data_IF_617241186334
#
_entry.id   IF_617241186334
#
_cell.length_a   1.000
_cell.length_b   1.000
_cell.length_c   1.000
_cell.angle_alpha   90.00
_cell.angle_beta   90.00
_cell.angle_gamma   90.00
#
_symmetry.space_group_name_H-M   'P 1'
#
loop_
_entity.id
_entity.type
_entity.pdbx_description
1 polymer ?
#
# COMPACT_ATOMS: atom_id res chain seq x y z
N UNK A 1 19.69 -18.00 -18.13
CA UNK A 1 19.34 -17.11 -17.47
C UNK A 1 18.65 -16.95 -15.65
N UNK A 2 18.97 -17.24 -14.82
CA UNK A 2 18.19 -17.13 -13.82
C UNK A 2 17.31 -16.30 -13.48
N UNK A 3 16.28 -17.09 -13.34
CA UNK A 3 14.55 -16.20 -13.09
C UNK A 3 14.44 -16.37 -11.61
N UNK A 4 13.90 -15.01 -11.19
CA UNK A 4 13.59 -14.67 -9.45
C UNK A 4 12.35 -14.46 -9.44
N UNK A 5 11.40 -15.40 -8.44
CA UNK A 5 10.06 -14.87 -8.10
C UNK A 5 10.34 -14.20 -7.02
N UNK A 6 9.76 -13.18 -7.23
CA UNK A 6 9.69 -11.90 -6.06
C UNK A 6 8.48 -11.43 -5.66
N UNK A 7 8.12 -11.73 -4.15
CA UNK A 7 6.77 -10.89 -3.52
C UNK A 7 6.85 -9.67 -2.96
N UNK A 8 5.86 -8.57 -2.96
CA UNK A 8 6.07 -7.45 -2.29
C UNK A 8 4.77 -7.75 -1.23
N UNK A 9 5.17 -8.07 -0.80
CA UNK A 9 4.14 -7.97 0.91
C UNK A 9 3.92 -6.54 1.33
N UNK A 10 2.34 -5.97 1.36
CA UNK A 10 2.04 -4.69 1.55
C UNK A 10 1.59 -4.70 2.51
N UNK A 11 1.71 -5.30 3.70
CA UNK A 11 0.87 -5.46 5.21
C UNK A 11 -0.69 -5.99 5.37
N UNK A 12 -1.24 -5.85 3.90
CA UNK A 12 -2.62 -6.30 3.80
C UNK A 12 -2.96 -7.88 3.68
N UNK A 13 -3.94 -8.33 3.76
CA UNK A 13 -4.67 -8.93 3.74
C UNK A 13 -4.21 -10.26 2.14
N UNK A 14 -4.83 -9.55 1.32
CA UNK A 14 -4.42 -9.86 -0.42
C UNK A 14 -3.16 -10.12 -0.48
N UNK A 15 -1.82 -9.43 -0.14
CA UNK A 15 -0.89 -9.75 -0.53
C UNK A 15 -0.42 -10.62 0.27
N UNK A 16 -0.58 -10.86 1.53
CA UNK A 16 -0.72 -12.46 2.15
C UNK A 16 -0.78 -13.10 1.30
N UNK A 17 -2.33 -13.45 1.12
CA UNK A 17 -2.48 -14.54 0.72
C UNK A 17 -1.80 -15.06 -0.46
N UNK A 18 -1.51 -14.07 -1.34
CA UNK A 18 -1.41 -13.92 -2.80
C UNK A 18 0.18 -14.97 -2.53
N UNK A 19 1.03 -14.56 -1.94
CA UNK A 19 1.98 -15.04 -1.20
C UNK A 19 2.27 -16.30 -0.47
N UNK A 20 0.82 -16.73 0.40
CA UNK A 20 0.71 -18.40 0.91
C UNK A 20 0.61 -18.66 -0.19
N UNK A 21 -0.20 -18.76 -1.83
CA UNK A 21 -0.59 -19.36 -2.63
C UNK A 21 0.51 -19.71 -3.27
N UNK A 22 1.92 -18.85 -3.49
CA UNK A 22 2.83 -19.27 -3.97
C UNK A 22 4.20 -19.20 -3.39
N UNK A 23 4.19 -19.74 -2.17
CA UNK A 23 5.10 -19.70 -1.07
C UNK A 23 6.08 -21.29 -1.31
N UNK A 24 5.88 -21.97 -2.40
CA UNK A 24 6.65 -23.09 -2.79
C UNK A 24 7.61 -22.38 -3.69
N UNK A 25 7.10 -21.32 -4.88
CA UNK A 25 7.64 -20.84 -5.55
C UNK A 25 8.62 -19.45 -5.77
N UNK A 26 7.96 -18.64 -4.52
CA UNK A 26 8.48 -17.26 -4.30
C UNK A 26 10.08 -17.47 -3.82
N UNK A 27 10.93 -17.16 -4.19
CA UNK A 27 12.28 -16.65 -4.07
C UNK A 27 12.83 -16.07 -2.85
N UNK A 28 11.88 -14.75 -3.16
CA UNK A 28 12.61 -13.63 -1.98
C UNK A 28 10.72 -12.91 -1.78
N UNK A 29 10.55 -12.36 -0.57
CA UNK A 29 9.50 -11.26 -0.05
C UNK A 29 9.81 -10.44 0.34
N UNK A 30 9.65 -9.26 0.29
CA UNK A 30 10.36 -7.98 0.72
C UNK A 30 8.76 -7.50 1.29
N UNK A 31 8.68 -6.69 2.57
CA UNK A 31 7.88 -5.73 2.87
C UNK A 31 8.46 -4.37 3.03
N UNK A 32 8.10 -2.94 2.44
CA UNK A 32 8.70 -1.28 2.44
C UNK A 32 7.74 -1.25 3.89
N UNK A 33 8.69 -0.85 4.85
CA UNK A 33 7.93 -0.44 6.08
C UNK A 33 8.28 1.29 6.16
N UNK A 34 7.16 2.08 6.34
CA UNK A 34 6.85 3.11 6.65
C UNK A 34 6.27 3.71 8.54
N UNK A 35 6.47 5.00 8.49
CA UNK A 35 6.57 4.83 10.50
C UNK A 35 4.75 5.25 10.47
N UNK A 36 4.39 5.99 8.99
CA UNK A 36 3.15 6.71 9.06
C UNK A 36 2.21 4.79 9.16
N UNK A 37 2.40 3.90 9.03
CA UNK A 37 1.86 2.43 9.37
C UNK A 37 1.09 2.38 11.14
N UNK A 38 0.34 1.68 11.24
CA UNK A 38 -0.30 1.03 12.64
C UNK A 38 0.81 0.08 12.69
N UNK A 39 0.95 0.07 14.07
CA UNK A 39 2.03 -0.66 14.63
C UNK A 39 2.02 -2.17 15.05
N UNK A 40 0.25 -2.54 14.44
CA UNK A 40 -0.16 -3.77 14.54
C UNK A 40 0.12 -4.28 12.96
N UNK A 41 0.87 -3.43 11.78
CA UNK A 41 1.05 -4.11 10.72
C UNK A 41 2.48 -5.09 11.36
N UNK A 42 3.42 -4.74 11.99
CA UNK A 42 4.12 -5.80 12.33
C UNK A 42 4.01 -6.98 13.43
N UNK A 43 3.10 -6.99 14.07
CA UNK A 43 2.47 -8.30 14.31
C UNK A 43 1.96 -9.07 13.42
N UNK A 44 1.12 -8.40 12.48
CA UNK A 44 0.47 -8.83 11.55
C UNK A 44 1.63 -9.65 10.85
N UNK A 45 2.72 -8.99 10.20
CA UNK A 45 4.20 -9.64 9.51
C UNK A 45 4.37 -10.82 9.97
N UNK A 46 4.74 -10.65 11.80
CA UNK A 46 5.34 -12.04 12.34
C UNK A 46 4.86 -13.17 12.33
N UNK A 47 3.04 -13.18 12.09
CA UNK A 47 2.33 -13.74 12.12
C UNK A 47 2.27 -14.64 10.82
N UNK A 48 1.92 -13.38 9.79
CA UNK A 48 2.37 -14.13 8.25
C UNK A 48 3.90 -14.95 8.18
N UNK A 49 4.97 -14.80 8.97
CA UNK A 49 6.28 -15.09 8.69
C UNK A 49 6.09 -17.17 9.46
N UNK A 50 5.24 -16.52 10.59
CA UNK A 50 5.35 -18.30 11.17
C UNK A 50 4.57 -19.21 10.49
N UNK A 51 3.27 -18.74 9.60
CA UNK A 51 2.55 -19.35 8.47
C UNK A 51 3.38 -19.54 7.52
N UNK A 52 4.09 -18.84 6.96
CA UNK A 52 5.07 -19.31 5.44
C UNK A 52 6.09 -20.49 6.07
N UNK A 53 6.86 -19.75 7.43
CA UNK A 53 7.90 -21.22 7.52
C UNK A 53 8.97 -20.08 7.49
N UNK A 54 9.14 -18.89 6.72
CA UNK A 54 10.06 -18.20 6.47
C UNK A 54 10.32 -16.37 7.03
N UNK A 55 11.09 -16.00 6.59
CA UNK A 55 11.55 -14.72 6.98
C UNK A 55 10.99 -13.07 5.90
N UNK A 56 10.40 -12.19 6.43
CA UNK A 56 10.02 -11.54 5.15
C UNK A 56 10.87 -10.22 5.75
N UNK A 57 11.87 -9.81 4.34
CA UNK A 57 12.53 -8.83 4.00
C UNK A 57 11.95 -7.40 4.51
N UNK A 58 12.68 -6.75 4.89
CA UNK A 58 11.97 -5.16 5.58
C UNK A 58 12.92 -4.13 4.78
N UNK A 59 12.43 -3.63 3.78
CA UNK A 59 13.27 -2.08 3.51
C UNK A 59 12.54 -1.02 4.15
N UNK A 60 13.87 0.00 4.01
CA UNK A 60 12.81 1.14 4.70
C UNK A 60 13.72 2.19 4.01
N UNK A 61 13.09 3.16 3.71
CA UNK A 61 13.40 4.86 2.88
C UNK A 61 14.14 5.30 4.15
N UNK A 62 15.20 6.48 3.78
CA UNK A 62 15.98 7.65 4.44
C UNK A 62 15.08 8.76 5.09
N UNK A 63 13.84 8.56 4.12
CA UNK A 63 12.92 9.88 3.99
C UNK A 63 12.09 9.51 5.44
N UNK A 64 11.59 8.08 5.56
CA UNK A 64 11.00 7.25 6.45
C UNK A 64 9.67 7.95 7.01
N UNK A 65 8.91 8.60 6.71
CA UNK A 65 7.72 9.25 6.51
C UNK A 65 6.99 10.05 6.07
N UNK A 66 5.83 9.89 5.47
CA UNK A 66 4.98 11.02 4.42
C UNK A 66 5.37 12.37 4.98
N UNK A 67 5.46 12.57 6.22
CA UNK A 67 5.68 13.90 6.40
C UNK A 67 7.12 14.87 6.09
N UNK A 68 7.79 13.81 6.27
CA UNK A 68 9.62 14.25 6.06
C UNK A 68 9.83 14.37 4.48
N UNK A 69 8.70 13.52 3.52
CA UNK A 69 8.47 13.64 2.15
C UNK A 69 8.19 15.06 1.79
N UNK A 70 6.77 15.04 2.47
CA UNK A 70 6.15 16.53 2.22
C UNK A 70 6.74 17.92 2.43
N UNK A 71 7.24 17.45 3.48
CA UNK A 71 7.74 19.04 3.86
C UNK A 71 9.08 19.07 2.87
N UNK A 72 10.15 18.18 2.55
CA UNK A 72 11.34 18.18 1.67
C UNK A 72 10.61 18.40 0.08
N UNK A 73 9.85 17.87 -0.71
CA UNK A 73 8.94 17.98 -1.70
C UNK A 73 8.38 18.88 -2.23
N UNK A 74 8.12 19.50 -0.73
CA UNK A 74 6.89 20.75 -0.52
C UNK A 74 5.33 20.07 -1.65
N UNK A 75 5.30 19.02 -1.49
CA UNK A 75 4.08 17.97 -2.63
C UNK A 75 3.76 16.82 -1.83
N UNK A 76 2.12 17.23 -1.47
CA UNK A 76 0.81 15.59 -1.15
C UNK A 76 0.80 14.90 -1.93
N UNK A 77 -0.13 15.45 -2.77
CA UNK A 77 -0.77 14.19 -4.11
C UNK A 77 -1.00 14.88 -5.40
N UNK A 78 -1.50 14.18 -5.75
CA UNK A 78 -2.23 14.48 -7.20
C UNK A 78 -3.32 13.51 -8.08
N UNK A 79 -3.88 13.75 -8.61
CA UNK A 79 -4.49 12.71 -9.62
C UNK A 79 -3.76 11.63 -10.51
N UNK A 80 -2.21 12.00 -10.49
CA UNK A 80 -1.38 11.71 -10.47
C UNK A 80 -0.48 10.68 -9.85
N UNK A 81 -0.98 10.58 -8.48
CA UNK A 81 -0.50 9.87 -7.19
C UNK A 81 0.39 10.93 -6.33
N UNK A 82 0.92 10.16 -5.26
CA UNK A 82 1.36 10.89 -4.35
C UNK A 82 3.16 11.00 -4.11
N UNK A 83 3.85 11.92 -3.57
CA UNK A 83 5.17 11.45 -3.49
C UNK A 83 5.69 11.00 -2.49
N UNK A 84 4.95 10.65 -1.94
CA UNK A 84 4.98 9.63 -0.43
C UNK A 84 5.08 8.42 -0.75
N UNK A 85 4.43 8.11 -1.98
CA UNK A 85 4.28 6.45 -2.58
C UNK A 85 5.64 6.70 -3.28
N UNK A 86 6.48 7.21 -3.88
CA UNK A 86 7.59 7.68 -4.84
C UNK A 86 8.82 7.51 -4.30
N UNK A 87 8.64 8.03 -3.31
CA UNK A 87 10.03 8.41 -2.29
C UNK A 87 10.09 7.35 -1.42
N UNK A 88 8.87 6.59 -0.82
CA UNK A 88 9.12 5.73 0.49
C UNK A 88 8.91 4.09 0.08
N UNK A 89 8.37 4.12 -0.77
CA UNK A 89 8.01 2.42 -1.47
C UNK A 89 8.63 2.43 -2.99
N UNK A 90 8.58 3.22 -3.89
CA UNK A 90 9.08 3.11 -5.32
C UNK A 90 10.69 3.21 -5.42
N UNK A 91 11.31 4.23 -5.21
CA UNK A 91 12.50 4.46 -4.81
C UNK A 91 13.13 3.50 -4.22
N UNK A 92 12.94 3.10 -3.33
CA UNK A 92 13.43 1.62 -2.59
C UNK A 92 13.01 0.49 -3.09
N UNK A 93 12.09 0.15 -3.57
CA UNK A 93 12.60 -0.86 -4.50
C UNK A 93 13.33 -0.97 -5.21
N UNK A 94 13.14 0.23 -6.59
CA UNK A 94 14.52 0.25 -7.59
C UNK A 94 15.76 0.35 -7.12
N UNK A 95 15.95 0.66 -5.77
CA UNK A 95 17.50 0.34 -5.50
C UNK A 95 17.74 -0.76 -5.14
N UNK A 96 16.57 -1.58 -5.11
CA UNK A 96 17.01 -3.13 -4.46
C UNK A 96 16.93 -3.30 -6.14
N UNK A 97 16.03 -3.31 -6.79
CA UNK A 97 16.31 -4.09 -8.17
C UNK A 97 17.46 -3.63 -9.15
N UNK A 98 18.24 -2.08 -8.93
CA UNK A 98 19.45 -1.96 -9.88
C UNK A 98 20.83 -3.03 -8.98
N UNK A 99 20.57 -3.67 -8.34
CA UNK A 99 21.53 -4.70 -7.26
C UNK A 99 21.67 -6.00 -7.59
N UNK A 100 20.11 -6.16 -8.69
CA UNK A 100 19.70 -7.57 -9.15
C UNK A 100 19.80 -7.97 -10.42
N UNK A 101 20.83 -8.81 -10.88
CA UNK A 101 20.32 -9.69 -11.88
C UNK A 101 20.17 -10.80 -12.56
N UNK A 102 19.52 -10.91 -13.69
CA UNK A 102 18.94 -12.26 -14.34
C UNK A 102 17.26 -11.59 -14.34
N UNK A 103 16.08 -12.68 -15.01
CA UNK A 103 14.90 -11.48 -15.09
C UNK A 103 13.93 -12.36 -13.55
N UNK A 104 13.46 -10.96 -13.33
CA UNK A 104 13.01 -11.19 -12.21
C UNK A 104 11.30 -11.31 -12.48
N UNK A 105 10.22 -12.21 -11.43
CA UNK A 105 9.14 -12.16 -11.83
C UNK A 105 8.10 -11.81 -10.68
N UNK A 106 7.21 -10.43 -10.87
CA UNK A 106 6.68 -10.33 -9.40
C UNK A 106 5.11 -10.97 -9.53
N UNK A 107 5.52 -10.93 -7.89
CA UNK A 107 3.53 -11.52 -7.75
C UNK A 107 3.10 -10.77 -6.54
N UNK A 108 2.08 -10.46 -7.37
CA UNK A 108 1.36 -9.72 -7.07
C UNK A 108 -0.20 -9.96 -5.97
N UNK A 109 -0.55 -9.17 -5.37
CA UNK A 109 -1.70 -9.42 -4.30
C UNK A 109 -3.25 -9.15 -4.56
N UNK A 110 -3.37 -8.36 -6.48
CA UNK A 110 -4.88 -8.11 -6.62
C UNK A 110 -5.75 -9.24 -6.66
N UNK A 111 -7.19 -8.79 -6.24
CA UNK A 111 -8.02 -9.97 -6.15
C UNK A 111 -9.04 -9.78 -7.55
N UNK A 112 -9.74 -11.09 -7.66
CA UNK A 112 -10.49 -11.25 -8.72
C UNK A 112 -11.11 -10.48 -9.30
N UNK A 113 -11.84 -8.80 -8.76
CA UNK A 113 -12.85 -7.66 -9.03
C UNK A 113 -11.30 -6.88 -9.47
N UNK A 114 -10.02 -6.80 -9.49
CA UNK A 114 -8.89 -6.08 -9.78
C UNK A 114 -8.42 -6.47 -11.11
N UNK A 115 -8.93 -7.04 -11.85
CA UNK A 115 -8.62 -7.64 -13.80
C UNK A 115 -7.91 -6.27 -13.83
N UNK A 116 -8.01 -5.09 -14.08
CA UNK A 116 -8.64 -3.86 -15.19
C UNK A 116 -7.10 -3.53 -14.58
N UNK A 117 -6.73 -3.72 -13.03
CA UNK A 117 -5.45 -2.73 -12.34
C UNK A 117 -4.38 -4.06 -13.00
N UNK A 118 -4.47 -5.00 -12.91
CA UNK A 118 -3.33 -6.39 -13.40
C UNK A 118 -3.20 -6.06 -14.84
N UNK A 119 -3.91 -5.63 -15.76
CA UNK A 119 -4.11 -5.41 -17.27
C UNK A 119 -2.81 -4.32 -17.17
N UNK A 120 -3.70 -3.19 -16.38
CA UNK A 120 -2.55 -2.15 -16.66
C UNK A 120 -1.28 -1.86 -16.33
N UNK A 121 -0.95 -3.01 -15.10
CA UNK A 121 0.42 -3.21 -14.49
C UNK A 121 1.03 -4.02 -15.72
N UNK A 122 0.92 -4.97 -16.72
CA UNK A 122 1.50 -5.42 -17.35
C UNK A 122 1.57 -4.92 -18.81
N UNK A 123 0.61 -3.94 -18.87
CA UNK A 123 1.30 -2.57 -20.48
C UNK A 123 2.09 -1.81 -19.62
N UNK A 124 2.14 -1.40 -18.32
CA UNK A 124 3.61 -0.22 -17.84
C UNK A 124 4.73 -0.71 -17.54
N UNK A 125 4.76 -2.23 -17.56
CA UNK A 125 6.02 -3.01 -16.89
C UNK A 125 6.28 -4.27 -17.66
N UNK A 126 6.18 -4.17 -18.65
CA UNK A 126 5.75 -4.97 -20.03
C UNK A 126 7.79 -5.83 -20.17
N UNK A 127 8.85 -5.23 -19.64
CA UNK A 127 9.72 -5.69 -19.19
C UNK A 127 9.79 -6.81 -17.86
N UNK A 128 8.70 -6.98 -17.35
CA UNK A 128 8.41 -8.14 -16.17
C UNK A 128 7.85 -9.02 -16.48
N UNK A 129 8.06 -10.06 -16.02
CA UNK A 129 6.53 -11.18 -15.89
C UNK A 129 5.92 -10.84 -14.77
N UNK A 130 4.73 -10.77 -14.28
CA UNK A 130 3.55 -10.62 -13.41
C UNK A 130 2.74 -12.21 -13.25
N UNK A 131 2.38 -12.17 -12.15
CA UNK A 131 1.53 -13.32 -11.56
C UNK A 131 0.87 -12.77 -10.33
N UNK A 132 -0.60 -12.97 -10.48
CA UNK A 132 -1.64 -12.60 -9.68
C UNK A 132 -2.16 -13.63 -9.22
N UNK A 133 -1.91 -14.62 -8.16
CA UNK A 133 -2.49 -15.52 -7.64
C UNK A 133 -3.93 -15.78 -7.70
N UNK A 134 -4.58 -14.49 -6.79
CA UNK A 134 -5.71 -14.21 -6.11
C UNK A 134 -6.88 -14.20 -7.47
N UNK A 135 -6.20 -13.56 -8.51
CA UNK A 135 -7.02 -13.38 -9.98
C UNK A 135 -6.90 -14.80 -10.75
N UNK A 136 -5.87 -15.06 -10.89
CA UNK A 136 -5.83 -16.60 -11.64
C UNK A 136 -6.80 -17.60 -10.95
N UNK A 137 -7.12 -17.63 -9.54
CA UNK A 137 -8.25 -18.21 -8.99
C UNK A 137 -9.86 -17.75 -8.63
N UNK A 138 -9.37 -16.94 -9.07
CA UNK A 138 -11.00 -15.72 -9.28
C UNK A 138 -11.23 -15.25 -7.86
N UNK A 139 -10.42 -15.23 -6.73
CA UNK A 139 -10.29 -15.07 -5.19
C UNK A 139 -10.92 -13.75 -4.95
N UNK A 140 -12.03 -13.25 -4.39
CA UNK A 140 -12.57 -12.09 -3.92
C UNK A 140 -11.99 -11.66 -2.36
N UNK A 141 -12.32 -10.02 -2.30
CA UNK A 141 -10.85 -9.77 -0.64
C UNK A 141 -11.72 -10.38 0.62
N UNK A 142 -13.67 -10.90 0.62
CA UNK A 142 -14.16 -11.44 1.14
C UNK A 142 -13.64 -13.26 1.93
N UNK A 143 -12.85 -13.30 0.43
CA UNK A 143 -12.94 -14.84 0.40
C UNK A 143 -11.15 -14.87 0.88
N UNK A 144 -10.40 -14.08 0.68
CA UNK A 144 -8.66 -14.28 0.95
C UNK A 144 -9.15 -14.11 2.63
N UNK A 145 -9.93 -12.93 3.20
CA UNK A 145 -10.34 -12.61 4.51
C UNK A 145 -10.89 -14.04 5.20
N UNK A 146 -11.16 -14.67 4.72
CA UNK A 146 -12.18 -16.20 5.24
C UNK A 146 -10.71 -16.97 4.76
N UNK A 147 -10.03 -17.10 4.18
CA UNK A 147 -8.56 -17.60 4.26
C UNK A 147 -7.83 -17.43 5.30
N UNK A 148 -7.36 -16.26 5.35
CA UNK A 148 -6.83 -16.01 6.42
C UNK A 148 -7.35 -16.10 7.91
N UNK A 149 -8.56 -16.04 8.01
CA UNK A 149 -9.22 -17.15 9.27
C UNK A 149 -8.90 -18.12 9.20
N UNK A 150 -9.32 -19.55 8.26
CA UNK A 150 -8.51 -20.23 8.42
C UNK A 150 -7.39 -21.13 9.23
N UNK A 151 -6.64 -19.98 8.18
CA UNK A 151 -5.29 -20.00 8.82
C UNK A 151 -4.83 -19.91 10.30
N UNK A 152 -5.80 -19.07 11.28
CA UNK A 152 -5.73 -18.61 12.42
C UNK A 152 -5.00 -17.61 12.61
N UNK A 153 -4.51 -16.69 11.49
CA UNK A 153 -3.88 -15.50 11.75
C UNK A 153 -5.18 -14.32 11.74
N UNK A 154 -4.86 -13.72 12.96
CA UNK A 154 -5.88 -12.58 12.78
C UNK A 154 -5.24 -11.18 12.03
N UNK A 155 -5.95 -10.84 11.41
CA UNK A 155 -6.32 -9.67 10.26
C UNK A 155 -5.48 -8.12 11.08
N UNK A 156 -4.98 -7.14 10.39
CA UNK A 156 -4.70 -6.21 10.98
C UNK A 156 -5.62 -5.22 11.62
N UNK A 157 -5.52 -5.01 12.90
CA UNK A 157 -6.04 -4.28 13.51
C UNK A 157 -7.05 -3.41 12.90
N UNK A 158 -6.56 -2.07 11.68
CA UNK A 158 -7.24 -1.26 11.04
C UNK A 158 -8.75 -1.97 9.98
N UNK A 159 -8.48 -3.29 9.97
CA UNK A 159 -9.75 -4.00 9.55
C UNK A 159 -10.74 -3.91 10.54
N UNK A 160 -10.43 -4.31 11.79
CA UNK A 160 -11.49 -4.17 12.84
C UNK A 160 -11.88 -3.04 12.90
N UNK A 161 -11.10 -1.84 12.80
CA UNK A 161 -11.75 -0.61 13.08
C UNK A 161 -12.37 0.06 11.93
N UNK A 162 -12.79 -0.61 11.03
CA UNK A 162 -13.95 -0.81 9.75
C UNK A 162 -13.16 0.41 9.16
N UNK A 163 -11.93 0.49 8.79
CA UNK A 163 -11.15 0.57 7.17
C UNK A 163 -10.99 -0.52 6.31
N UNK A 164 -11.37 -0.39 4.87
CA UNK A 164 -11.34 -1.28 3.98
C UNK A 164 -9.90 -1.88 3.84
N UNK A 165 -8.48 -0.88 4.34
CA UNK A 165 -7.38 -1.29 3.74
C UNK A 165 -6.50 -1.11 4.71
N UNK A 166 -5.32 -2.36 5.15
CA UNK A 166 -4.44 -1.48 6.14
C UNK A 166 -3.31 -0.27 5.46
N UNK A 167 -3.98 0.28 5.27
CA UNK A 167 -2.86 1.70 4.29
C UNK A 167 -2.15 2.37 5.79
N UNK A 168 -1.38 3.24 5.39
CA UNK A 168 -0.90 3.95 6.50
C UNK A 168 -1.91 4.84 7.22
N UNK A 169 -2.19 5.19 8.74
CA UNK A 169 -2.80 6.31 9.04
C UNK A 169 -2.45 7.69 8.46
N UNK A 170 -3.91 8.16 7.95
CA UNK A 170 -4.02 9.55 7.63
C UNK A 170 -2.98 9.77 6.34
N UNK A 171 -3.44 8.54 5.19
CA UNK A 171 -3.12 9.02 4.11
C UNK A 171 -3.64 9.52 3.09
N UNK A 172 -2.53 10.49 2.17
CA UNK A 172 -2.65 11.60 1.74
C UNK A 172 -3.50 11.14 0.73
N UNK A 173 -3.94 10.14 0.21
CA UNK A 173 -5.13 9.62 -0.62
C UNK A 173 -6.05 9.25 -0.59
N UNK A 174 -6.50 9.43 0.89
CA UNK A 174 -7.65 9.09 1.46
C UNK A 174 -8.87 9.84 1.13
N UNK A 175 -9.97 9.92 0.96
CA UNK A 175 -11.32 11.03 0.78
C UNK A 175 -11.54 11.80 1.91
N UNK A 176 -12.49 12.26 1.70
CA UNK A 176 -13.12 13.11 2.91
C UNK A 176 -13.93 12.21 4.10
N UNK A 177 -14.70 10.79 3.69
CA UNK A 177 -15.08 9.94 4.66
C UNK A 177 -14.00 9.37 5.23
N UNK A 178 -12.88 9.47 4.43
CA UNK A 178 -11.41 8.42 5.62
C UNK A 178 -10.81 9.41 6.19
N UNK A 179 -10.77 10.89 5.70
CA UNK A 179 -10.47 11.46 6.73
C UNK A 179 -11.11 12.02 7.59
N UNK A 180 -12.50 11.94 7.73
CA UNK A 180 -13.03 12.44 8.78
C UNK A 180 -13.50 11.23 9.81
N UNK A 181 -12.89 9.78 9.45
CA UNK A 181 -12.68 8.81 10.35
C UNK A 181 -11.37 9.23 11.21
N UNK A 182 -10.09 9.24 10.55
CA UNK A 182 -8.97 10.15 10.78
C UNK A 182 -9.05 10.82 11.78
N UNK A 183 -10.05 11.92 11.69
CA UNK A 183 -10.60 12.81 12.27
C UNK A 183 -10.57 12.42 14.34
N UNK A 184 -11.72 11.00 13.99
CA UNK A 184 -12.00 10.43 15.24
C UNK A 184 -11.28 9.68 15.60
N UNK A 185 -10.65 8.76 15.01
CA UNK A 185 -9.53 7.61 15.53
C UNK A 185 -8.50 8.02 15.53
N UNK A 186 -7.52 9.12 15.23
CA UNK A 186 -6.05 9.44 15.19
C UNK A 186 -6.16 10.91 14.99
N UNK A 187 -6.83 11.82 16.28
CA UNK A 187 -7.01 12.69 16.04
C UNK A 187 -5.58 13.84 15.69
N UNK A 188 -4.72 13.19 16.84
CA UNK A 188 -3.42 13.71 16.51
C UNK A 188 -2.68 13.78 15.33
N UNK A 189 -3.06 12.75 14.49
CA UNK A 189 -2.35 12.51 12.47
C UNK A 189 -3.36 13.57 11.84
N UNK A 190 -4.58 13.32 12.25
CA UNK A 190 -5.40 14.23 11.54
C UNK A 190 -5.23 16.03 11.76
N UNK A 191 -4.84 16.13 13.33
CA UNK A 191 -4.01 17.56 13.30
C UNK A 191 -2.93 18.30 12.82
N UNK A 192 -2.07 17.09 12.89
CA UNK A 192 -0.44 17.24 11.87
C UNK A 192 -0.39 17.30 10.59
N UNK A 193 -1.58 16.83 10.18
CA UNK A 193 -1.72 16.61 8.76
C UNK A 193 -2.34 17.90 8.31
N UNK A 194 -3.45 18.61 8.94
CA UNK A 194 -3.95 19.60 8.76
C UNK A 194 -2.84 20.75 8.64
N UNK A 195 -1.87 20.70 9.95
CA UNK A 195 -1.00 22.24 9.93
C UNK A 195 0.06 21.95 8.84
N UNK A 196 0.43 20.01 8.40
CA UNK A 196 1.33 20.39 7.12
C UNK A 196 0.36 20.66 5.60
N UNK A 197 -0.59 20.67 5.72
CA UNK A 197 -1.30 21.14 4.32
C UNK A 197 -1.23 22.89 4.49
N UNK A 198 -1.69 23.90 5.56
CA UNK A 198 -1.18 24.66 5.50
C UNK A 198 0.33 25.02 5.70
N UNK A 199 0.89 24.69 6.23
CA UNK A 199 2.45 25.21 6.00
C UNK A 199 2.97 25.03 4.23
N UNK A 200 2.51 23.97 3.45
CA UNK A 200 2.84 23.46 2.19
C UNK A 200 1.75 24.27 1.48
N UNK A 201 1.10 24.69 2.08
CA UNK A 201 0.04 25.54 1.03
C UNK A 201 -0.92 25.03 0.13
N UNK A 202 -0.85 23.43 0.23
CA UNK A 202 -1.67 22.57 -0.60
C UNK A 202 -2.76 21.24 0.09
N UNK A 203 -3.53 20.67 -0.32
CA UNK A 203 -4.45 19.94 0.04
C UNK A 203 -4.18 18.69 -0.08
N UNK A 204 -4.62 17.41 0.67
CA UNK A 204 -4.61 16.04 0.35
C UNK A 204 -5.95 16.15 -0.32
N UNK A 205 -7.01 16.27 -0.29
CA UNK A 205 -8.66 16.59 -0.81
C UNK A 205 -8.62 18.01 -1.58
N UNK A 206 -8.56 17.48 -2.97
CA UNK A 206 -8.59 18.52 -4.13
C UNK A 206 -9.88 19.79 -3.56
N UNK A 207 -9.03 20.98 -3.47
CA UNK A 207 -9.71 22.39 -3.12
C UNK A 207 -10.35 22.08 -1.70
N UNK A 208 -9.53 21.41 -0.47
CA UNK A 208 -10.77 20.95 0.84
C UNK A 208 -9.31 21.09 1.61
N UNK A 209 -9.02 21.96 2.58
CA UNK A 209 -7.99 21.73 3.47
C UNK A 209 -8.77 21.28 4.91
N UNK A 210 -7.94 20.13 5.24
CA UNK A 210 -8.26 19.58 6.61
C UNK A 210 -9.15 20.08 7.33
N UNK A 211 -8.34 21.15 7.98
CA UNK A 211 -9.15 21.94 9.02
C UNK A 211 -10.50 22.75 8.80
N UNK A 212 -10.54 22.53 7.12
CA UNK A 212 -12.45 23.52 6.88
C UNK A 212 -12.99 22.24 6.30
N UNK A 213 -12.90 20.61 6.64
CA UNK A 213 -13.36 19.71 5.87
C UNK A 213 -14.83 19.69 6.93
N UNK A 214 -15.89 19.70 6.42
CA UNK A 214 -16.80 19.57 7.36
C UNK A 214 -16.97 18.01 8.00
N UNK A 215 -17.26 17.63 9.39
CA UNK A 215 -17.21 16.94 10.26
C UNK A 215 -17.79 15.32 9.49
N UNK A 216 -19.30 15.50 8.80
CA UNK A 216 -20.21 14.52 8.70
C UNK A 216 -19.86 14.21 6.97
N UNK A 217 -18.78 15.17 5.90
CA UNK A 217 -18.83 15.03 4.91
C UNK A 217 -18.13 13.60 4.10
N UNK A 218 -18.46 13.32 3.53
CA UNK A 218 -18.05 11.67 2.42
C UNK A 218 -18.61 11.25 3.43
N UNK A 219 -18.33 9.28 3.05
CA UNK A 219 -18.54 8.03 2.95
C UNK A 219 -17.50 7.14 2.85
N UNK A 220 -16.74 6.41 3.47
CA UNK A 220 -15.97 5.54 3.72
C UNK A 220 -16.44 4.03 3.20
N UNK A 221 -17.46 4.09 2.60
CA UNK A 221 -18.10 3.25 1.78
C UNK A 221 -18.36 3.66 0.62
N UNK A 222 -18.33 4.94 0.23
CA UNK A 222 -18.19 5.26 -1.35
C UNK A 222 -16.42 5.27 -2.04
N UNK A 223 -16.01 5.39 -0.91
CA UNK A 223 -14.60 5.57 -1.60
C UNK A 223 -13.26 4.43 -1.94
N UNK A 224 -12.63 4.86 -2.89
CA UNK A 224 -12.39 3.42 -3.30
C UNK A 224 -10.85 4.50 -2.79
N UNK A 225 -10.05 3.48 -1.77
CA UNK A 225 -8.94 3.78 -1.41
C UNK A 225 -7.70 3.20 -1.92
N UNK A 226 -7.30 2.87 -3.47
CA UNK A 226 -6.24 1.86 -3.91
C UNK A 226 -4.76 2.00 -3.41
N UNK A 227 -4.38 0.78 -2.64
CA UNK A 227 -3.32 0.66 -2.09
C UNK A 227 -2.62 1.19 -2.87
N UNK A 228 -1.70 1.48 -1.93
CA UNK A 228 -0.06 2.15 -2.30
C UNK A 228 0.84 1.13 -3.12
N UNK A 229 0.43 0.39 -3.97
CA UNK A 229 1.65 -0.59 -4.61
C UNK A 229 1.74 0.28 -6.24
N UNK A 230 2.21 -0.36 -7.58
CA UNK A 230 2.54 0.17 -8.39
C UNK A 230 2.19 0.95 -9.47
N UNK A 231 0.73 0.84 -9.20
CA UNK A 231 -0.24 1.60 -9.58
C UNK A 231 -0.72 3.32 -9.57
N UNK A 232 0.03 3.30 -8.01
CA UNK A 232 0.14 4.88 -7.89
C UNK A 232 1.49 5.15 -8.15
N UNK A 233 2.42 4.76 -8.71
CA UNK A 233 3.31 4.55 -9.35
C UNK A 233 3.89 5.56 -10.44
N UNK A 234 2.65 4.97 -11.58
CA UNK A 234 2.75 5.02 -13.15
C UNK A 234 2.01 6.40 -13.24
N UNK A 235 1.55 6.94 -12.26
CA UNK A 235 -0.27 8.39 -12.02
C UNK A 235 1.53 9.17 -12.48
N UNK A 236 2.46 8.81 -11.54
CA UNK A 236 3.75 10.33 -11.51
C UNK A 236 3.92 10.44 -12.84
N UNK A 237 4.98 9.25 -12.94
CA UNK A 237 5.64 9.27 -14.83
C UNK A 237 5.19 10.30 -15.93
N UNK A 238 3.96 10.26 -15.65
CA UNK A 238 3.44 11.54 -16.71
C UNK A 238 3.54 12.97 -16.62
N UNK A 239 4.42 13.00 -15.15
CA UNK A 239 4.98 14.76 -15.04
C UNK A 239 5.97 15.20 -15.20
N UNK A 240 7.05 13.91 -15.45
CA UNK A 240 8.72 13.69 -15.69
C UNK A 240 8.74 13.74 -16.76
#
# INVERSE_FOLDING_TARGET
>A
MNRKEVAWFSGGVSSFIAIYLRKETIDEIFYIDIKDQHEDTIRFLHDCEKALGREIKILRSKDESVKNVIQKYRFINSPYGAKCTQILKKQVRQEWEREQEGQMVYVWGYDGTEQHRANRLKELMPEYEHIFPLIDENLTKEEVHGMLQRLGIKRPVMYEMGYRNNNCIGCVKGGMGYWNKIRKDFPEVFAERAKLEREIGHSCIKGVFLDELEPNRGRIEDEVMEECGIMCEIAYEKIN
#
